data_IF_870994188945
#
_entry.id   IF_870994188945
#
_cell.length_a   1.000
_cell.length_b   1.000
_cell.length_c   1.000
_cell.angle_alpha   90.00
_cell.angle_beta   90.00
_cell.angle_gamma   90.00
#
_symmetry.space_group_name_H-M   'P 1'
#
loop_
_entity.id
_entity.type
_entity.pdbx_description
1 polymer ?
#
# COMPACT_ATOMS: atom_id res chain seq x y z
N UNK A 1 30.97 -1.81 -49.20
CA UNK A 1 30.33 -0.67 -48.73
C UNK A 1 29.24 -0.67 -47.74
N UNK A 2 28.19 -1.70 -49.65
CA UNK A 2 26.84 -1.85 -48.92
C UNK A 2 26.50 -3.13 -47.68
N UNK A 3 27.82 -4.27 -47.18
CA UNK A 3 27.34 -5.26 -46.52
C UNK A 3 27.39 -4.33 -45.08
N UNK A 4 28.30 -3.60 -44.83
CA UNK A 4 28.35 -3.16 -43.47
C UNK A 4 27.11 -2.21 -43.01
N UNK A 5 26.54 -1.62 -43.61
CA UNK A 5 25.37 -0.91 -43.41
C UNK A 5 23.74 -1.85 -43.20
N UNK A 6 23.59 -3.16 -43.97
CA UNK A 6 22.92 -4.41 -43.96
C UNK A 6 23.28 -5.17 -42.22
N UNK A 7 24.42 -5.42 -41.98
CA UNK A 7 24.92 -6.26 -41.01
C UNK A 7 24.24 -5.19 -39.96
N UNK A 8 24.45 -3.66 -39.66
CA UNK A 8 24.39 -2.70 -38.86
C UNK A 8 22.82 -2.62 -38.46
N UNK A 9 21.95 -2.68 -39.99
CA UNK A 9 20.27 -2.22 -39.78
C UNK A 9 20.09 -4.16 -39.09
N UNK A 10 20.58 -4.90 -39.50
CA UNK A 10 20.32 -6.30 -39.22
C UNK A 10 20.27 -6.54 -37.25
N UNK A 11 21.20 -5.51 -36.71
CA UNK A 11 21.57 -5.92 -35.21
C UNK A 11 20.66 -4.54 -34.55
N UNK A 12 20.25 -3.75 -35.68
CA UNK A 12 19.41 -2.73 -34.86
C UNK A 12 18.04 -3.45 -35.31
N UNK A 13 17.60 -4.26 -35.51
CA UNK A 13 16.34 -4.61 -35.96
C UNK A 13 16.26 -6.70 -34.71
N UNK A 14 17.56 -6.68 -34.41
CA UNK A 14 17.22 -8.10 -33.64
C UNK A 14 16.03 -7.13 -32.16
N UNK A 15 15.23 -7.53 -31.30
CA UNK A 15 14.71 -7.24 -30.60
C UNK A 15 15.73 -7.15 -29.59
N UNK A 16 16.39 -6.47 -28.94
CA UNK A 16 17.16 -6.61 -27.79
C UNK A 16 16.21 -7.34 -26.51
N UNK A 17 17.02 -8.21 -26.00
CA UNK A 17 15.99 -8.87 -25.13
C UNK A 17 16.29 -7.38 -24.06
N UNK A 18 15.05 -6.84 -23.65
CA UNK A 18 14.75 -6.02 -22.87
C UNK A 18 14.73 -7.11 -21.67
N UNK A 19 15.70 -7.40 -20.74
CA UNK A 19 15.27 -7.86 -19.60
C UNK A 19 14.71 -6.39 -18.72
N UNK A 20 13.18 -6.36 -19.00
CA UNK A 20 12.49 -5.62 -18.24
C UNK A 20 12.51 -6.15 -16.96
N UNK A 21 13.10 -6.17 -15.78
CA UNK A 21 13.01 -6.40 -14.57
C UNK A 21 11.40 -6.70 -13.97
N UNK A 22 10.89 -7.70 -13.30
CA UNK A 22 9.69 -7.62 -12.64
C UNK A 22 9.65 -6.40 -11.77
N UNK A 23 10.78 -6.57 -11.14
CA UNK A 23 10.43 -5.75 -9.86
C UNK A 23 10.27 -4.06 -10.77
N UNK A 24 10.77 -3.80 -11.32
CA UNK A 24 10.73 -2.31 -12.46
C UNK A 24 9.50 -1.74 -12.09
N UNK A 25 8.52 -2.71 -12.16
CA UNK A 25 6.82 -1.98 -12.31
C UNK A 25 6.28 -2.25 -11.26
N UNK A 26 7.22 -2.92 -9.92
CA UNK A 26 6.46 -3.17 -8.55
C UNK A 26 6.93 -1.85 -7.77
N UNK A 27 6.15 -1.78 -6.27
CA UNK A 27 6.22 -0.87 -5.76
C UNK A 27 8.22 -0.78 -4.96
N UNK A 28 9.13 -0.23 -4.76
CA UNK A 28 9.85 -0.80 -3.85
C UNK A 28 9.31 -0.29 -2.37
N UNK A 29 10.12 -1.02 -1.43
CA UNK A 29 9.89 -1.15 -0.07
C UNK A 29 8.91 0.23 0.58
N UNK A 30 10.31 0.93 0.30
CA UNK A 30 10.08 2.11 1.31
C UNK A 30 8.72 3.16 0.57
N UNK A 31 8.06 2.45 -0.12
CA UNK A 31 7.08 3.01 -0.62
C UNK A 31 5.97 2.47 -0.23
N UNK A 32 6.22 1.05 -0.42
CA UNK A 32 4.92 0.31 0.44
C UNK A 32 4.71 0.66 2.27
N UNK A 33 5.65 1.07 2.47
CA UNK A 33 6.07 1.60 3.69
C UNK A 33 5.21 2.95 4.05
N UNK A 34 6.02 4.18 3.19
CA UNK A 34 4.94 5.26 3.40
C UNK A 34 3.70 5.34 3.04
N UNK A 35 3.03 4.32 1.66
CA UNK A 35 1.75 4.38 1.87
C UNK A 35 0.97 3.43 2.97
N UNK A 36 2.01 2.67 4.13
CA UNK A 36 1.20 1.97 4.97
C UNK A 36 0.90 3.31 6.28
N UNK A 37 2.07 3.96 6.69
CA UNK A 37 2.37 4.95 7.71
C UNK A 37 1.16 6.00 7.37
N UNK A 38 1.31 6.54 6.07
CA UNK A 38 0.62 7.57 5.34
C UNK A 38 -0.51 7.71 5.99
N UNK A 39 -1.31 6.35 5.15
CA UNK A 39 -2.83 5.97 5.14
C UNK A 39 -3.09 5.54 6.84
N UNK A 40 -2.40 5.22 7.46
CA UNK A 40 -2.43 4.76 9.24
C UNK A 40 -2.45 6.61 9.70
N UNK A 41 -1.55 7.65 9.41
CA UNK A 41 -2.01 8.38 10.06
C UNK A 41 -3.45 8.92 9.92
N UNK A 42 -3.75 9.34 8.10
CA UNK A 42 -4.68 9.46 8.06
C UNK A 42 -6.15 9.35 8.17
N UNK A 43 -6.08 7.89 8.13
CA UNK A 43 -7.53 7.30 8.56
C UNK A 43 -7.50 6.91 10.21
N UNK A 44 -6.77 6.69 10.76
CA UNK A 44 -6.87 6.64 12.04
C UNK A 44 -7.35 8.37 12.80
N UNK A 45 -6.75 9.19 12.17
CA UNK A 45 -6.90 11.04 12.64
C UNK A 45 -8.50 10.59 12.12
N UNK A 46 -9.13 10.21 11.22
CA UNK A 46 -10.55 10.74 10.42
C UNK A 46 -11.26 9.63 11.23
N UNK A 47 -10.93 8.45 11.80
CA UNK A 47 -11.91 7.60 12.59
C UNK A 47 -11.89 8.29 13.73
N UNK A 48 -11.01 8.94 14.58
CA UNK A 48 -10.75 9.73 16.04
C UNK A 48 -11.89 10.88 15.59
N UNK A 49 -11.68 11.59 14.42
CA UNK A 49 -12.89 12.79 14.49
C UNK A 49 -14.46 12.26 13.85
N UNK A 50 -14.58 11.87 13.23
CA UNK A 50 -15.88 11.40 12.37
C UNK A 50 -15.66 9.75 11.68
N UNK A 51 -16.29 8.64 12.41
CA UNK A 51 -16.15 7.31 12.63
C UNK A 51 -16.42 6.87 11.06
N UNK A 52 -17.53 7.73 10.29
CA UNK A 52 -17.94 7.29 8.61
C UNK A 52 -16.64 8.25 8.25
N UNK A 53 -15.91 8.39 8.47
CA UNK A 53 -14.61 9.66 7.57
C UNK A 53 -13.71 8.98 7.33
N UNK A 54 -13.23 7.86 8.65
CA UNK A 54 -11.84 6.84 8.07
C UNK A 54 -12.24 5.78 7.57
N UNK A 55 -13.50 6.14 7.59
CA UNK A 55 -14.12 4.24 6.79
C UNK A 55 -13.74 4.81 5.53
N UNK A 56 -14.66 5.99 5.15
CA UNK A 56 -14.30 6.48 3.66
C UNK A 56 -12.74 6.91 3.20
N UNK A 57 -12.60 7.17 3.72
CA UNK A 57 -10.36 7.36 3.18
C UNK A 57 -9.91 6.10 3.39
N UNK A 58 -10.62 4.52 4.41
CA UNK A 58 -9.90 3.68 4.31
C UNK A 58 -10.18 2.95 3.06
N UNK A 59 -10.68 3.02 2.20
CA UNK A 59 -11.15 2.43 0.88
C UNK A 59 -9.92 2.83 -0.32
N UNK A 60 -9.23 3.78 -0.27
CA UNK A 60 -8.10 4.31 -1.21
C UNK A 60 -6.93 2.97 -1.24
N UNK A 61 -6.06 3.15 0.21
CA UNK A 61 -5.63 2.42 0.70
C UNK A 61 -5.79 1.24 0.43
N UNK A 62 -6.74 0.61 0.79
CA UNK A 62 -7.09 -1.10 1.08
C UNK A 62 -7.07 -1.41 -0.48
N UNK A 63 -7.63 -0.57 -1.51
CA UNK A 63 -7.98 -0.94 -3.09
C UNK A 63 -6.41 -1.27 -3.01
N UNK A 64 -5.62 -0.01 -2.60
CA UNK A 64 -4.15 -0.21 -2.97
C UNK A 64 -3.53 -1.54 -2.84
N UNK A 65 -3.63 -1.83 -1.38
CA UNK A 65 -3.20 -2.83 -0.66
C UNK A 65 -3.63 -4.62 -1.58
N UNK A 66 -5.10 -4.23 -1.57
CA UNK A 66 -5.68 -4.73 -2.78
C UNK A 66 -4.86 -5.92 -4.22
N UNK A 67 -4.87 -4.61 -4.69
CA UNK A 67 -3.79 -4.05 -5.88
C UNK A 67 -1.90 -4.78 -5.67
N UNK A 68 -1.85 -4.59 -4.79
CA UNK A 68 -0.43 -5.13 -4.32
C UNK A 68 -0.90 -6.15 -3.82
N UNK A 69 -1.59 -6.99 -3.50
CA UNK A 69 -1.56 -8.71 -2.74
C UNK A 69 -2.17 -9.30 -4.37
N UNK A 70 -2.95 -9.19 -4.97
CA UNK A 70 -2.90 -9.43 -6.13
C UNK A 70 -2.06 -9.62 -7.09
N UNK A 71 -1.27 -8.60 -7.57
CA UNK A 71 0.20 -8.59 -8.03
C UNK A 71 0.90 -9.63 -8.08
N UNK A 72 1.39 -9.70 -6.36
CA UNK A 72 1.99 -10.56 -5.58
C UNK A 72 2.05 -11.90 -5.55
N UNK A 73 0.17 -12.56 -5.71
CA UNK A 73 -0.27 -13.76 -5.97
C UNK A 73 -0.50 -13.73 -7.51
N UNK A 74 -0.54 -12.62 -7.83
CA UNK A 74 -0.59 -13.28 -9.78
C UNK A 74 0.50 -14.87 -10.01
N UNK A 75 -0.10 -15.48 -11.23
CA UNK A 75 0.27 -16.72 -11.52
C UNK A 75 1.53 -16.07 -12.54
N UNK A 76 1.54 -14.98 -13.29
CA UNK A 76 1.93 -14.63 -14.32
C UNK A 76 3.43 -13.85 -13.74
N UNK A 77 3.63 -12.78 -12.48
CA UNK A 77 4.47 -12.21 -11.94
C UNK A 77 4.96 -12.67 -11.07
N UNK A 78 3.85 -13.06 -9.87
CA UNK A 78 4.31 -13.94 -8.03
C UNK A 78 5.31 -14.33 -8.68
N UNK A 79 6.05 -15.32 -9.51
CA UNK A 79 6.63 -16.59 -9.19
C UNK A 79 8.78 -15.52 -9.54
N UNK A 80 8.00 -14.57 -10.60
CA UNK A 80 8.98 -14.19 -11.05
C UNK A 80 9.99 -13.18 -10.22
N UNK A 81 8.33 -12.06 -9.12
CA UNK A 81 8.93 -11.24 -8.31
C UNK A 81 9.22 -12.06 -7.19
N UNK A 82 8.95 -13.28 -6.64
CA UNK A 82 9.64 -14.06 -5.82
C UNK A 82 11.24 -14.47 -5.92
N UNK A 83 11.34 -14.81 -7.26
CA UNK A 83 12.86 -15.00 -7.63
C UNK A 83 13.93 -13.61 -7.70
N UNK A 84 12.95 -12.58 -7.42
CA UNK A 84 14.19 -11.54 -8.01
C UNK A 84 13.79 -10.84 -6.21
N UNK A 85 12.92 -10.09 -6.16
CA UNK A 85 12.43 -9.44 -4.26
C UNK A 85 12.90 -10.69 -2.98
N UNK A 86 12.88 -11.55 -3.55
CA UNK A 86 12.79 -12.94 -2.47
C UNK A 86 11.07 -12.66 -1.25
N UNK A 87 11.73 -13.55 -0.37
CA UNK A 87 10.05 -13.85 0.89
C UNK A 87 10.36 -12.35 1.43
N UNK A 88 11.64 -11.30 1.67
CA UNK A 88 11.79 -10.60 2.72
C UNK A 88 10.09 -9.35 2.29
N UNK A 89 10.60 -9.33 0.80
CA UNK A 89 9.78 -8.48 0.29
C UNK A 89 8.08 -8.71 0.47
N UNK A 90 7.62 -10.19 0.58
CA UNK A 90 6.64 -10.27 0.99
C UNK A 90 5.79 -10.10 2.48
N UNK A 91 6.93 -10.28 2.76
CA UNK A 91 6.76 -10.55 4.41
C UNK A 91 6.30 -9.34 4.96
N UNK A 92 7.53 -8.03 4.19
CA UNK A 92 6.92 -6.29 4.49
C UNK A 92 6.02 -5.89 3.79
N UNK A 93 5.32 -6.45 3.00
CA UNK A 93 4.17 -5.93 2.17
C UNK A 93 2.74 -6.19 2.97
N UNK A 94 3.22 -7.49 3.89
CA UNK A 94 1.73 -7.79 4.64
C UNK A 94 1.97 -7.22 6.07
N UNK A 95 2.85 -6.83 6.81
CA UNK A 95 3.51 -6.05 7.89
C UNK A 95 2.70 -4.69 7.31
N UNK A 96 3.23 -3.84 6.61
CA UNK A 96 2.77 -2.92 5.69
C UNK A 96 1.49 -2.70 5.82
N UNK A 97 0.38 -3.88 5.61
CA UNK A 97 -0.86 -4.14 5.84
C UNK A 97 -1.11 -4.31 6.98
N UNK A 98 -0.76 -4.99 7.67
CA UNK A 98 -0.88 -5.12 9.44
C UNK A 98 -1.05 -4.08 10.27
N UNK A 99 -0.26 -3.45 10.01
CA UNK A 99 0.02 -1.80 10.57
C UNK A 99 -0.90 -0.59 10.47
N UNK A 100 -1.66 -0.66 9.21
CA UNK A 100 -2.91 -0.24 8.69
C UNK A 100 -4.07 -0.66 9.03
N UNK A 101 -4.02 -1.81 9.25
CA UNK A 101 -5.35 -2.27 9.68
C UNK A 101 -5.64 -2.07 11.28
N UNK A 102 -4.16 -2.71 11.82
CA UNK A 102 -4.41 -2.28 13.58
C UNK A 102 -4.41 -0.25 13.58
N UNK A 103 -4.37 0.18 13.05
CA UNK A 103 -4.43 2.10 12.79
C UNK A 103 -5.80 2.41 12.83
N UNK A 104 -6.57 1.10 11.94
CA UNK A 104 -7.88 1.62 11.27
C UNK A 104 -8.58 0.95 12.86
N UNK A 105 -8.65 0.56 13.60
CA UNK A 105 -9.34 -0.19 15.15
C UNK A 105 -8.76 1.06 16.09
N UNK A 106 -7.21 1.03 16.29
CA UNK A 106 -7.04 1.93 16.92
C UNK A 106 -7.86 3.34 16.93
N UNK A 107 -7.83 4.03 15.73
CA UNK A 107 -9.11 5.22 15.29
C UNK A 107 -10.18 4.99 16.22
N UNK A 108 -10.74 3.52 15.83
CA UNK A 108 -11.98 3.45 16.25
C UNK A 108 -12.16 3.53 17.71
N UNK A 109 -11.07 2.96 18.62
CA UNK A 109 -10.97 3.38 20.04
C UNK A 109 -10.98 4.56 20.56
N UNK A 110 -10.21 5.27 19.75
CA UNK A 110 -9.76 6.88 20.50
C UNK A 110 -11.00 7.56 19.92
N UNK A 111 -12.58 7.36 19.04
CA UNK A 111 -13.03 8.11 18.64
C UNK A 111 -13.93 7.90 19.60
N UNK A 112 -14.29 6.15 20.11
CA UNK A 112 -15.00 5.85 20.96
C UNK A 112 -14.84 6.49 22.26
N UNK A 113 -13.31 6.46 23.13
CA UNK A 113 -13.03 7.52 24.44
C UNK A 113 -13.18 8.68 24.25
N UNK A 114 -12.97 9.88 23.18
CA UNK A 114 -13.08 10.87 23.26
C UNK A 114 -14.92 11.16 23.44
N UNK A 115 -15.71 10.29 22.66
CA UNK A 115 -17.12 10.67 22.82
C UNK A 115 -17.72 10.26 24.23
N UNK A 116 -17.17 9.23 24.73
CA UNK A 116 -17.46 8.98 26.16
C UNK A 116 -17.02 10.11 27.35
N UNK A 117 -15.81 10.55 26.90
CA UNK A 117 -15.48 11.58 27.72
C UNK A 117 -16.23 13.08 27.47
N UNK A 118 -16.51 13.45 26.50
CA UNK A 118 -17.50 14.28 25.97
C UNK A 118 -18.94 14.28 26.76
N UNK A 119 -19.36 12.93 26.92
CA UNK A 119 -20.57 12.29 27.28
C UNK A 119 -20.45 12.39 28.58
N UNK A 120 -19.97 12.41 29.33
CA UNK A 120 -20.07 12.32 31.00
C UNK A 120 -19.68 13.81 31.33
N UNK A 121 -18.46 14.37 31.01
CA UNK A 121 -18.61 16.08 30.94
C UNK A 121 -19.74 16.83 30.68
N UNK A 122 -20.66 16.74 29.71
CA UNK A 122 -22.05 17.36 29.50
C UNK A 122 -22.94 16.35 30.97
N UNK A 123 -22.66 15.60 31.25
CA UNK A 123 -23.83 15.20 32.28
C UNK A 123 -23.75 15.50 33.36
N UNK A 124 -22.25 15.91 33.58
CA UNK A 124 -21.66 16.55 35.13
C UNK A 124 -22.39 18.00 35.15
N UNK A 125 -22.48 18.75 34.14
CA UNK A 125 -23.24 19.75 33.93
C UNK A 125 -25.08 20.17 34.11
N UNK A 126 -25.75 19.18 34.00
CA UNK A 126 -26.95 18.73 33.45
C UNK A 126 -27.27 18.64 35.22
N UNK A 127 -26.23 18.14 36.35
CA UNK A 127 -26.65 18.06 37.43
C UNK A 127 -26.09 19.09 38.52
N UNK A 128 -25.81 19.79 38.15
CA UNK A 128 -25.35 21.37 38.74
C UNK A 128 -26.56 22.44 38.62
#
# INVERSE_FOLDING_TARGET
MKARTTALLALALMPGLALAEVSDKTPALWHIWAVALGASAVCMAGMAWRRWLGAALAVVPALWFAGLLLEIHSTDVGPYLYAEQGWSYYLQAYLALAVFLASLVLGLRLGERRRRASGAAAGAQSRT
#
